data_IF_823065829824
#
_entry.id   IF_823065829824
#
_cell.length_a   1.000
_cell.length_b   1.000
_cell.length_c   1.000
_cell.angle_alpha   90.00
_cell.angle_beta   90.00
_cell.angle_gamma   90.00
#
_symmetry.space_group_name_H-M   'P 1'
#
loop_
_entity.id
_entity.type
_entity.pdbx_description
1 polymer ?
#
# COMPACT_ATOMS: atom_id res chain seq x y z
N UNK A 1 -12.55 10.05 11.28
CA UNK A 1 -13.01 8.94 10.70
C UNK A 1 -11.79 7.83 10.33
N UNK A 2 -10.92 8.41 10.86
CA UNK A 2 -9.53 7.95 10.66
C UNK A 2 -9.04 6.97 11.67
N UNK A 3 -10.04 6.62 12.85
CA UNK A 3 -9.71 5.66 13.91
C UNK A 3 -9.86 4.09 13.18
N UNK A 4 -11.09 3.56 12.14
CA UNK A 4 -11.40 2.56 11.98
C UNK A 4 -10.38 2.10 10.78
N UNK A 5 -9.83 3.15 9.80
CA UNK A 5 -8.54 2.77 9.33
C UNK A 5 -7.43 2.00 9.91
N UNK A 6 -7.27 2.34 10.85
CA UNK A 6 -5.91 2.16 11.66
C UNK A 6 -6.42 0.46 12.27
N UNK A 7 -7.51 0.06 13.34
CA UNK A 7 -7.89 -0.47 13.18
C UNK A 7 -7.49 -2.19 12.10
N UNK A 8 -8.11 -1.62 11.37
CA UNK A 8 -7.58 -2.95 10.14
C UNK A 8 -6.44 -3.24 9.93
N UNK A 9 -5.23 -2.19 9.97
CA UNK A 9 -4.20 -2.29 9.55
C UNK A 9 -3.27 -3.24 10.97
N UNK A 10 -3.89 -2.83 11.94
CA UNK A 10 -3.36 -3.68 13.28
C UNK A 10 -4.06 -4.89 13.28
N UNK A 11 -4.84 -5.20 12.80
CA UNK A 11 -5.61 -6.88 12.52
C UNK A 11 -5.06 -7.90 11.76
N UNK A 12 -4.76 -6.96 10.40
CA UNK A 12 -4.26 -7.37 9.40
C UNK A 12 -2.32 -8.69 10.00
N UNK A 13 -2.00 -7.36 10.80
CA UNK A 13 -0.76 -7.64 11.57
C UNK A 13 -0.62 -9.13 12.49
N UNK A 14 -2.06 -9.32 13.08
CA UNK A 14 -2.33 -10.22 14.17
C UNK A 14 -2.57 -11.99 13.54
N UNK A 15 -2.78 -11.80 11.78
CA UNK A 15 -3.25 -12.86 11.49
C UNK A 15 -2.17 -13.86 11.38
N UNK A 16 -0.70 -13.30 11.32
CA UNK A 16 0.44 -14.27 10.97
C UNK A 16 1.32 -13.79 12.10
N UNK A 17 1.81 -15.24 13.11
CA UNK A 17 2.43 -15.32 14.45
C UNK A 17 3.81 -14.28 14.07
N UNK A 18 3.68 -13.40 13.46
CA UNK A 18 5.00 -12.57 13.71
C UNK A 18 4.66 -11.36 14.94
N UNK A 19 6.16 -11.46 15.91
CA UNK A 19 5.82 -10.66 17.00
C UNK A 19 6.06 -9.46 16.73
N UNK A 20 5.06 -8.46 16.48
CA UNK A 20 4.98 -6.62 16.03
C UNK A 20 5.90 -6.28 17.26
N UNK A 21 6.84 -5.65 17.03
CA UNK A 21 8.15 -4.85 18.19
C UNK A 21 7.10 -3.99 19.03
N UNK A 22 7.00 -3.99 20.28
CA UNK A 22 6.47 -3.58 21.30
C UNK A 22 6.32 -1.51 20.96
N UNK A 23 7.61 -1.40 20.56
CA UNK A 23 7.70 0.10 20.16
C UNK A 23 6.84 0.58 19.30
N UNK A 24 6.69 -0.46 18.09
CA UNK A 24 5.63 -0.07 17.21
C UNK A 24 4.43 0.16 17.52
N UNK A 25 4.19 -0.82 18.90
CA UNK A 25 2.44 -1.01 18.94
C UNK A 25 2.11 0.22 19.65
N UNK A 26 3.27 0.53 20.82
CA UNK A 26 3.39 1.71 21.39
C UNK A 26 3.49 2.75 21.09
N UNK A 27 4.12 2.97 19.49
CA UNK A 27 4.07 4.49 19.53
C UNK A 27 2.29 4.63 18.64
N UNK A 28 2.10 3.68 18.14
CA UNK A 28 0.42 3.32 17.16
C UNK A 28 -0.60 3.83 18.64
N UNK A 29 -0.42 3.25 19.56
CA UNK A 29 -1.06 3.20 21.25
C UNK A 29 -1.03 5.32 21.75
N UNK A 30 0.20 5.11 21.50
CA UNK A 30 0.48 6.93 22.06
C UNK A 30 0.05 7.55 20.75
N UNK A 31 -0.85 7.70 19.48
CA UNK A 31 -0.92 8.35 18.44
C UNK A 31 0.45 8.87 18.10
N UNK A 32 1.27 8.60 17.80
CA UNK A 32 2.98 9.35 17.57
C UNK A 32 3.43 8.92 16.27
N UNK A 33 2.86 9.31 15.52
CA UNK A 33 2.32 8.75 13.49
C UNK A 33 3.58 8.75 12.76
N UNK A 34 4.75 9.78 13.72
CA UNK A 34 5.71 10.22 12.65
C UNK A 34 6.99 9.37 13.71
N UNK A 35 6.80 8.52 14.62
CA UNK A 35 7.59 7.69 15.23
C UNK A 35 7.46 6.01 15.01
N UNK A 36 6.12 5.76 14.79
CA UNK A 36 5.72 4.84 14.10
C UNK A 36 6.11 4.79 12.71
N UNK A 37 6.03 5.67 11.91
CA UNK A 37 6.79 5.62 10.84
C UNK A 37 8.07 5.30 10.43
N UNK A 38 8.75 5.80 11.56
CA UNK A 38 10.14 5.51 11.51
C UNK A 38 10.49 4.27 11.96
N UNK A 39 10.11 3.90 12.89
CA UNK A 39 10.23 2.60 13.50
C UNK A 39 9.55 1.24 12.50
N UNK A 40 8.35 1.87 11.93
CA UNK A 40 8.06 0.59 10.69
C UNK A 40 9.18 0.25 9.52
N UNK A 41 10.13 1.95 9.26
CA UNK A 41 10.72 1.79 8.02
C UNK A 41 11.88 1.15 8.04
N UNK A 42 12.64 1.80 9.33
CA UNK A 42 13.34 0.60 10.57
C UNK A 42 13.23 -0.64 10.38
N UNK A 43 11.89 -1.04 11.21
CA UNK A 43 11.98 -2.72 11.17
C UNK A 43 12.15 -3.13 9.64
N UNK A 44 11.21 -2.42 8.47
CA UNK A 44 11.33 -2.80 6.70
C UNK A 44 13.22 -2.97 6.74
N UNK A 45 13.97 -2.21 6.73
CA UNK A 45 15.00 -2.20 5.81
C UNK A 45 16.11 -3.23 6.82
N UNK A 46 15.53 -3.47 8.52
CA UNK A 46 16.82 -4.37 9.32
C UNK A 46 16.18 -6.24 9.17
N UNK A 47 14.74 -6.46 9.19
CA UNK A 47 13.84 -7.75 8.98
C UNK A 47 13.86 -8.59 7.57
N UNK A 48 14.64 -7.58 6.49
CA UNK A 48 13.97 -8.20 5.21
C UNK A 48 12.83 -8.15 4.54
N UNK A 49 11.89 -8.02 5.62
CA UNK A 49 10.07 -7.84 5.14
C UNK A 49 10.21 -6.37 3.74
N UNK A 50 10.98 -6.14 3.45
CA UNK A 50 11.58 -5.00 2.76
C UNK A 50 11.72 -5.70 1.28
N UNK A 51 11.57 -7.25 1.30
CA UNK A 51 11.08 -7.98 -0.08
C UNK A 51 9.28 -8.30 0.22
N UNK A 52 9.08 -7.78 -0.84
CA UNK A 52 7.80 -8.13 -1.58
C UNK A 52 6.56 -7.09 -1.01
N UNK A 53 6.56 -6.21 -0.43
CA UNK A 53 4.99 -5.48 -0.47
C UNK A 53 5.06 -4.46 -0.99
N UNK A 54 5.87 -4.02 -2.13
CA UNK A 54 6.08 -3.06 -2.77
C UNK A 54 7.02 -4.01 -4.04
N UNK A 55 6.94 -4.83 -4.34
CA UNK A 55 7.37 -4.92 -6.15
C UNK A 55 6.24 -4.48 -6.97
N UNK A 56 6.88 -3.15 -7.45
CA UNK A 56 6.37 -2.67 -8.49
C UNK A 56 5.70 -3.51 -9.63
N UNK A 57 4.86 -3.56 -9.81
CA UNK A 57 4.10 -4.48 -11.17
C UNK A 57 4.99 -4.15 -12.55
N UNK A 58 5.30 -2.68 -12.52
CA UNK A 58 6.33 -2.69 -13.64
C UNK A 58 7.47 -3.37 -14.14
N UNK A 59 8.14 -3.14 -12.33
CA UNK A 59 9.78 -3.59 -12.10
C UNK A 59 9.95 -5.09 -12.45
N UNK A 60 8.78 -5.95 -12.66
CA UNK A 60 8.84 -7.74 -12.69
C UNK A 60 9.84 -7.92 -14.12
N UNK A 61 10.58 -8.40 -13.71
CA UNK A 61 11.23 -9.25 -14.89
C UNK A 61 11.43 -10.67 -15.16
N UNK A 62 11.23 -11.11 -16.14
CA UNK A 62 11.61 -12.55 -16.88
C UNK A 62 13.07 -12.68 -16.44
N UNK A 63 13.62 -13.94 -15.67
CA UNK A 63 15.42 -14.40 -15.15
C UNK A 63 15.30 -15.38 -16.22
N UNK A 64 14.73 -15.47 -17.67
CA UNK A 64 15.11 -16.39 -18.77
C UNK A 64 14.36 -17.85 -18.79
N UNK A 65 13.88 -18.21 -17.69
CA UNK A 65 13.72 -19.65 -17.66
C UNK A 65 12.35 -19.54 -16.78
N UNK A 66 11.91 -18.58 -16.32
CA UNK A 66 10.73 -18.50 -15.97
C UNK A 66 9.69 -16.84 -16.57
N UNK A 67 8.53 -17.45 -16.74
CA UNK A 67 7.77 -16.49 -17.35
C UNK A 67 7.47 -15.21 -15.78
N UNK A 68 6.53 -14.05 -16.07
CA UNK A 68 6.23 -13.42 -15.16
C UNK A 68 5.00 -12.21 -15.36
N UNK A 69 4.08 -13.06 -14.94
CA UNK A 69 2.99 -11.60 -14.64
C UNK A 69 2.19 -11.20 -13.59
N UNK A 70 2.28 -9.66 -13.90
CA UNK A 70 1.81 -9.12 -12.57
C UNK A 70 0.80 -8.13 -13.17
N UNK A 71 -0.29 -7.91 -12.12
CA UNK A 71 -1.25 -6.85 -12.83
C UNK A 71 -2.11 -5.82 -11.46
N UNK A 72 -1.30 -5.22 -11.56
CA UNK A 72 -2.15 -3.96 -10.20
C UNK A 72 -2.91 -2.52 -10.61
N UNK A 73 -4.14 -2.89 -9.62
CA UNK A 73 -4.86 -1.73 -9.84
C UNK A 73 -5.01 -0.59 -8.84
N UNK A 74 -5.40 0.57 -9.16
CA UNK A 74 -5.21 1.96 -8.02
C UNK A 74 -6.03 2.84 -8.40
N UNK A 75 -7.27 2.93 -7.97
CA UNK A 75 -7.96 4.46 -8.06
C UNK A 75 -8.53 4.94 -6.70
N UNK A 76 -8.96 6.07 -6.89
CA UNK A 76 -9.44 6.83 -5.64
C UNK A 76 -10.51 7.72 -6.16
N UNK A 77 -12.31 8.18 -5.53
CA UNK A 77 -12.72 8.82 -5.80
C UNK A 77 -13.28 9.80 -5.10
N UNK A 78 -13.13 11.02 -4.74
CA UNK A 78 -13.09 11.89 -3.86
C UNK A 78 -14.42 12.80 -4.20
N UNK A 79 -15.60 13.21 -3.46
CA UNK A 79 -17.15 13.82 -3.24
C UNK A 79 -16.36 15.35 -2.45
N UNK A 80 -16.78 16.34 -3.03
CA UNK A 80 -16.27 17.49 -2.52
C UNK A 80 -17.93 18.50 -2.36
N UNK A 81 -18.14 18.69 -1.08
CA UNK A 81 -19.99 19.41 -1.24
C UNK A 81 -19.32 21.01 -0.60
N UNK A 82 -19.36 21.70 -1.07
CA UNK A 82 -18.93 23.37 -1.03
C UNK A 82 -20.15 23.97 -0.99
N UNK A 83 -21.18 24.57 0.00
CA UNK A 83 -22.25 25.00 0.22
C UNK A 83 -23.61 24.76 -1.03
N UNK A 84 -23.66 23.77 -0.98
CA UNK A 84 -24.87 22.64 -1.30
C UNK A 84 -23.83 22.38 -3.16
N UNK A 85 -23.10 22.90 -3.87
CA UNK A 85 -22.19 22.67 -4.76
C UNK A 85 -21.53 21.42 -4.76
N UNK A 86 -21.78 20.34 -5.41
CA UNK A 86 -21.04 19.06 -4.80
C UNK A 86 -20.33 18.85 -6.48
N UNK A 87 -19.11 18.50 -5.94
CA UNK A 87 -18.14 18.61 -7.05
C UNK A 87 -17.67 16.76 -6.93
N UNK A 88 -17.43 16.10 -8.03
CA UNK A 88 -17.01 14.72 -7.50
C UNK A 88 -15.41 14.59 -8.58
N UNK A 89 -14.35 14.05 -8.22
CA UNK A 89 -12.98 14.32 -8.28
C UNK A 89 -13.08 12.33 -8.55
N UNK A 90 -12.27 12.16 -9.28
CA UNK A 90 -11.80 11.00 -9.13
C UNK A 90 -10.73 10.29 -10.59
N UNK A 91 -9.56 9.35 -9.82
CA UNK A 91 -9.01 9.00 -10.94
C UNK A 91 -8.34 7.34 -10.52
N UNK A 92 -8.00 6.62 -11.74
CA UNK A 92 -7.62 4.98 -11.56
C UNK A 92 -6.30 4.69 -12.55
N UNK A 93 -5.62 4.16 -12.41
CA UNK A 93 -4.34 3.71 -13.21
C UNK A 93 -4.58 2.08 -12.65
N UNK A 94 -4.15 1.67 -13.63
CA UNK A 94 -3.80 0.06 -14.44
C UNK A 94 -2.78 -0.28 -14.37
N UNK A 95 -1.94 -1.22 -14.43
CA UNK A 95 -0.74 -1.74 -14.51
C UNK A 95 -1.09 -3.00 -15.17
N UNK A 96 -0.22 -3.23 -16.32
CA UNK A 96 -0.03 -4.98 -16.19
C UNK A 96 1.49 -5.41 -16.76
N UNK A 97 2.13 -6.07 -16.37
CA UNK A 97 2.98 -6.80 -16.48
C UNK A 97 3.50 -7.75 -17.35
N UNK A 98 3.80 -8.31 -18.58
CA UNK A 98 3.85 -9.42 -19.31
C UNK A 98 5.10 -9.90 -19.42
N UNK A 99 5.65 -10.54 -18.81
CA UNK A 99 7.26 -10.70 -19.11
C UNK A 99 7.84 -9.82 -19.74
N UNK A 100 8.25 -8.43 -18.86
CA UNK A 100 8.12 -7.74 -18.56
C UNK A 100 8.02 -6.78 -19.71
N UNK A 101 7.11 -6.96 -20.50
CA UNK A 101 6.03 -5.63 -21.47
C UNK A 101 4.96 -5.28 -20.57
N UNK A 102 5.32 -4.43 -20.47
CA UNK A 102 4.66 -3.13 -18.95
C UNK A 102 3.07 -2.00 -20.20
N UNK A 103 2.04 -1.95 -20.15
CA UNK A 103 0.89 -1.74 -20.06
C UNK A 103 0.39 -0.70 -18.83
N UNK A 104 0.54 0.62 -18.83
CA UNK A 104 0.04 1.31 -18.48
C UNK A 104 -1.23 2.08 -18.64
N UNK A 105 -2.27 2.60 -17.76
CA UNK A 105 -3.69 3.33 -18.64
C UNK A 105 -4.82 3.97 -17.46
N UNK A 106 -4.75 5.05 -17.25
CA UNK A 106 -5.25 6.09 -16.72
C UNK A 106 -6.83 5.67 -16.83
N UNK A 107 -7.73 5.94 -15.91
CA UNK A 107 -9.24 5.72 -16.10
C UNK A 107 -9.85 6.79 -15.21
N UNK A 108 -11.26 7.28 -15.52
CA UNK A 108 -11.79 7.62 -14.43
C UNK A 108 -12.72 6.61 -13.75
N UNK A 109 -12.83 6.43 -12.32
CA UNK A 109 -13.51 5.60 -11.75
C UNK A 109 -15.30 6.10 -11.57
#
# INVERSE_FOLDING_TARGET
MFKFLCLFVVSALLIEASPVPLELAEAAKNGNWDVFNTLLRQYTQNNNWATALAGNVESLQPDGKSHVFGHAVSAYKEWHNDNGKVTEDGRGVEVINNDGHVIKHEFKP
#
